data_IF_007284794779
#
_entry.id   IF_007284794779
#
_cell.length_a   1.000
_cell.length_b   1.000
_cell.length_c   1.000
_cell.angle_alpha   90.00
_cell.angle_beta   90.00
_cell.angle_gamma   90.00
#
_symmetry.space_group_name_H-M   'P 1'
#
loop_
_entity.id
_entity.type
_entity.pdbx_description
1 polymer ?
#
# COMPACT_ATOMS: atom_id res chain seq x y z
N UNK A 1 -22.22 -31.49 -29.81
CA UNK A 1 -21.12 -31.69 -29.12
C UNK A 1 -19.88 -31.93 -29.91
N UNK A 2 -20.36 -32.61 -30.89
CA UNK A 2 -19.34 -33.05 -32.11
C UNK A 2 -18.84 -31.72 -33.07
N UNK A 3 -20.67 -31.20 -33.17
CA UNK A 3 -19.90 -29.77 -33.76
C UNK A 3 -19.34 -28.69 -33.02
N UNK A 4 -19.99 -28.34 -32.09
CA UNK A 4 -19.16 -27.54 -31.08
C UNK A 4 -17.44 -27.98 -30.92
N UNK A 5 -16.91 -29.22 -30.75
CA UNK A 5 -15.97 -29.35 -30.82
C UNK A 5 -15.28 -28.90 -31.85
N UNK A 6 -15.64 -29.66 -32.94
CA UNK A 6 -15.19 -29.48 -34.48
C UNK A 6 -15.11 -27.34 -34.48
N UNK A 7 -15.74 -26.93 -34.34
CA UNK A 7 -15.90 -25.47 -34.26
C UNK A 7 -14.71 -24.68 -33.35
N UNK A 8 -14.56 -25.19 -32.15
CA UNK A 8 -13.52 -25.07 -31.27
C UNK A 8 -11.73 -25.22 -31.98
N UNK A 9 -11.86 -26.33 -32.64
CA UNK A 9 -10.56 -27.08 -33.08
C UNK A 9 -10.18 -25.86 -34.18
N UNK A 10 -11.16 -25.65 -35.08
CA UNK A 10 -11.03 -24.57 -36.13
C UNK A 10 -11.06 -23.06 -35.61
N UNK A 11 -11.31 -22.63 -34.18
CA UNK A 11 -11.21 -21.47 -33.86
C UNK A 11 -9.59 -21.28 -33.02
N UNK A 12 -9.37 -22.24 -32.75
CA UNK A 12 -7.92 -22.42 -32.72
C UNK A 12 -6.95 -22.27 -33.42
N UNK A 13 -6.90 -23.01 -34.15
CA UNK A 13 -6.41 -22.69 -35.71
C UNK A 13 -5.96 -22.06 -36.29
N UNK A 14 -6.95 -21.14 -36.31
CA UNK A 14 -7.20 -19.79 -36.55
C UNK A 14 -6.55 -18.92 -35.49
N UNK A 15 -6.79 -18.93 -34.37
CA UNK A 15 -5.98 -17.99 -33.37
C UNK A 15 -4.40 -18.28 -33.59
N UNK A 16 -3.77 -19.94 -33.74
CA UNK A 16 -2.29 -19.75 -34.25
C UNK A 16 -1.85 -19.11 -35.16
N UNK A 17 -2.67 -19.52 -36.51
CA UNK A 17 -1.95 -18.52 -37.85
C UNK A 17 -2.18 -16.85 -37.71
N UNK A 18 -3.28 -16.32 -36.54
CA UNK A 18 -2.95 -15.29 -36.23
C UNK A 18 -2.14 -14.87 -35.50
N UNK A 19 -1.67 -15.43 -34.43
CA UNK A 19 -0.54 -15.22 -33.81
C UNK A 19 0.51 -15.30 -34.53
N UNK A 20 0.64 -16.20 -36.01
CA UNK A 20 2.03 -16.37 -36.53
C UNK A 20 1.97 -14.89 -37.33
N UNK A 21 0.65 -14.52 -37.98
CA UNK A 21 1.07 -13.25 -38.63
C UNK A 21 0.97 -12.15 -37.86
N UNK A 22 0.28 -11.80 -36.57
CA UNK A 22 1.18 -10.61 -35.63
C UNK A 22 2.39 -10.47 -35.68
N UNK A 23 2.98 -11.54 -35.79
CA UNK A 23 4.51 -11.67 -35.14
C UNK A 23 5.22 -11.35 -36.71
N UNK A 24 5.06 -11.75 -37.86
CA UNK A 24 5.30 -11.12 -39.35
C UNK A 24 5.34 -9.97 -38.81
N UNK A 25 4.13 -9.20 -39.05
CA UNK A 25 3.54 -7.39 -39.07
C UNK A 25 4.16 -7.19 -37.84
N UNK A 26 4.76 -7.47 -36.80
CA UNK A 26 5.78 -6.64 -35.39
C UNK A 26 7.16 -7.07 -36.43
N UNK A 27 7.43 -7.88 -37.35
CA UNK A 27 8.94 -8.14 -37.92
C UNK A 27 9.50 -7.04 -39.12
N UNK A 28 7.92 -6.43 -39.74
CA UNK A 28 7.86 -6.05 -41.16
C UNK A 28 8.03 -4.40 -40.57
N UNK A 29 7.25 -4.00 -38.91
CA UNK A 29 6.79 -2.83 -38.43
C UNK A 29 8.39 -2.94 -38.26
N UNK A 30 9.27 -3.54 -37.33
CA UNK A 30 10.73 -3.33 -36.73
C UNK A 30 11.32 -3.30 -38.54
N UNK A 31 11.33 -3.84 -39.13
CA UNK A 31 11.99 -3.14 -40.69
C UNK A 31 11.87 -1.75 -41.06
N UNK A 32 10.76 -1.23 -40.83
CA UNK A 32 10.76 0.43 -41.14
C UNK A 32 11.83 1.20 -40.22
N UNK A 33 12.85 0.87 -40.38
CA UNK A 33 13.72 1.78 -39.44
C UNK A 33 14.77 2.03 -40.11
N UNK A 34 15.03 1.75 -41.28
CA UNK A 34 16.48 2.50 -41.72
C UNK A 34 15.96 3.35 -42.62
N UNK A 35 15.08 4.26 -43.32
CA UNK A 35 14.97 5.70 -43.80
C UNK A 35 14.24 6.53 -43.13
N UNK A 36 13.68 6.04 -41.93
CA UNK A 36 12.96 7.36 -41.01
C UNK A 36 13.95 8.04 -40.67
N UNK A 37 14.10 9.57 -40.54
CA UNK A 37 14.01 10.17 -39.47
C UNK A 37 13.57 10.61 -38.19
N UNK A 38 13.47 9.28 -37.55
CA UNK A 38 12.80 8.86 -36.55
C UNK A 38 13.54 9.65 -35.66
N UNK A 39 13.46 10.27 -34.49
CA UNK A 39 14.53 10.79 -33.55
C UNK A 39 14.44 9.97 -32.25
N UNK A 40 13.81 8.75 -32.40
CA UNK A 40 13.67 7.64 -31.06
C UNK A 40 14.88 6.77 -31.84
N UNK A 41 16.22 6.60 -31.70
CA UNK A 41 16.90 5.66 -31.83
C UNK A 41 18.59 6.69 -30.82
N UNK A 42 18.42 6.95 -29.46
CA UNK A 42 19.76 7.29 -28.95
C UNK A 42 20.08 6.05 -28.55
N UNK A 43 20.83 5.47 -29.06
CA UNK A 43 21.78 3.73 -28.49
C UNK A 43 22.33 4.41 -26.83
N UNK A 44 21.46 3.00 -26.51
CA UNK A 44 22.10 3.63 -24.40
C UNK A 44 23.47 3.14 -24.93
N UNK A 45 24.30 4.19 -24.49
CA UNK A 45 25.21 3.74 -23.83
C UNK A 45 25.08 3.19 -22.77
N UNK A 46 26.49 1.50 -22.80
CA UNK A 46 26.08 1.11 -21.79
C UNK A 46 26.98 1.20 -20.87
N UNK A 47 26.30 2.08 -19.49
CA UNK A 47 26.72 2.26 -18.63
C UNK A 47 26.08 0.63 -17.54
N UNK A 48 27.27 0.02 -17.37
CA UNK A 48 27.18 -0.93 -16.57
C UNK A 48 26.39 -0.74 -15.48
N UNK A 49 24.96 -1.83 -15.32
CA UNK A 49 23.85 -0.89 -14.62
C UNK A 49 24.64 -1.39 -13.17
N UNK A 50 25.48 -1.28 -12.27
CA UNK A 50 25.50 -1.64 -11.36
C UNK A 50 23.68 -1.29 -10.42
N UNK A 51 23.67 -2.87 -10.62
CA UNK A 51 22.32 -2.98 -9.70
C UNK A 51 22.50 -2.64 -8.50
N UNK A 52 21.87 -1.58 -7.89
CA UNK A 52 22.54 -0.96 -6.44
C UNK A 52 21.16 -1.90 -5.58
N UNK A 53 21.35 -2.79 -5.20
CA UNK A 53 20.34 -3.93 -3.98
C UNK A 53 20.38 -3.07 -2.62
N UNK A 54 20.94 -1.67 -2.64
CA UNK A 54 20.66 -0.65 -1.58
C UNK A 54 19.35 0.66 -2.39
N UNK A 55 18.32 0.16 -1.76
CA UNK A 55 17.01 0.58 -1.32
C UNK A 55 17.43 2.13 -0.69
N UNK A 56 17.15 2.93 -0.91
CA UNK A 56 17.63 4.20 -0.81
C UNK A 56 17.33 4.19 0.92
N UNK A 57 18.38 4.11 1.56
CA UNK A 57 18.12 4.22 2.92
C UNK A 57 18.27 5.70 3.67
N UNK A 58 17.00 6.42 3.90
CA UNK A 58 16.74 7.66 4.47
C UNK A 58 15.85 7.25 5.75
N UNK A 59 16.62 6.70 6.86
CA UNK A 59 15.97 7.04 8.02
C UNK A 59 17.28 7.97 8.28
N UNK A 60 16.61 8.77 8.67
CA UNK A 60 17.57 10.05 9.44
C UNK A 60 16.48 10.35 10.36
N UNK A 61 16.47 10.15 11.63
CA UNK A 61 15.83 11.11 12.56
C UNK A 61 14.35 11.75 13.23
N UNK A 62 14.08 10.45 12.44
CA UNK A 62 11.85 11.20 12.11
C UNK A 62 12.01 12.76 11.70
N UNK A 63 12.73 13.16 10.82
CA UNK A 63 13.03 14.65 10.17
C UNK A 63 12.44 13.83 8.45
N UNK A 64 11.74 14.74 8.27
CA UNK A 64 11.24 14.39 7.01
C UNK A 64 12.08 15.06 5.95
N UNK A 65 12.98 14.26 5.11
CA UNK A 65 13.00 14.34 3.79
C UNK A 65 13.62 15.97 3.21
N UNK A 66 14.23 17.25 3.62
CA UNK A 66 14.52 18.57 2.98
C UNK A 66 14.39 18.37 1.52
N UNK A 67 14.21 17.13 0.88
CA UNK A 67 14.89 17.25 -0.64
C UNK A 67 14.10 16.13 -1.75
N UNK A 68 14.38 15.84 -2.56
CA UNK A 68 13.68 15.04 -3.43
C UNK A 68 13.37 13.71 -2.94
N UNK A 69 12.84 13.01 -2.85
CA UNK A 69 12.48 11.74 -2.00
C UNK A 69 12.90 10.20 -2.84
N UNK A 70 12.73 10.72 -4.27
CA UNK A 70 13.82 9.61 -5.00
C UNK A 70 14.80 10.53 -5.52
N UNK A 71 15.91 9.65 -6.17
CA UNK A 71 17.09 10.16 -7.39
C UNK A 71 16.43 9.74 -8.14
N UNK A 72 16.04 10.82 -8.93
CA UNK A 72 15.83 11.16 -10.75
C UNK A 72 17.19 10.37 -11.26
N UNK A 73 16.62 9.39 -12.43
CA UNK A 73 17.43 8.87 -13.21
C UNK A 73 16.88 8.38 -14.84
N UNK A 74 15.80 8.42 -14.84
CA UNK A 74 15.20 8.30 -16.56
C UNK A 74 14.19 9.56 -16.73
N UNK A 75 13.89 10.45 -15.98
CA UNK A 75 13.33 11.86 -16.04
C UNK A 75 12.59 11.54 -16.58
N UNK A 76 11.79 10.60 -16.67
CA UNK A 76 10.31 10.25 -16.84
C UNK A 76 9.15 10.26 -16.30
N UNK A 77 7.56 10.62 -16.39
CA UNK A 77 6.48 10.57 -15.94
C UNK A 77 6.33 10.02 -14.74
N UNK A 78 6.98 8.44 -14.72
CA UNK A 78 7.15 7.43 -13.75
C UNK A 78 7.76 7.93 -12.80
N UNK A 79 8.79 8.25 -12.80
CA UNK A 79 10.03 9.46 -11.33
C UNK A 79 8.74 10.31 -11.61
N UNK A 80 8.07 11.00 -11.85
CA UNK A 80 7.22 12.00 -11.25
C UNK A 80 6.02 11.56 -10.35
N UNK A 81 5.42 10.79 -10.60
CA UNK A 81 4.49 10.16 -9.79
C UNK A 81 4.59 9.85 -8.86
N UNK A 82 5.71 8.75 -8.93
CA UNK A 82 6.59 7.86 -7.88
C UNK A 82 6.81 9.12 -6.69
N UNK A 83 7.52 10.25 -7.23
CA UNK A 83 7.75 11.58 -6.04
C UNK A 83 6.67 12.25 -5.41
N UNK A 84 5.98 11.99 -6.20
CA UNK A 84 4.45 12.76 -5.71
C UNK A 84 3.48 11.90 -4.59
N UNK A 85 3.67 10.70 -4.97
CA UNK A 85 2.99 9.77 -4.01
C UNK A 85 4.01 9.82 -2.75
N UNK A 86 4.91 9.41 -2.76
CA UNK A 86 6.05 9.48 -1.44
C UNK A 86 5.73 11.25 -0.73
N UNK A 87 6.05 11.87 -1.22
CA UNK A 87 5.58 13.86 -0.95
C UNK A 87 4.09 13.10 0.02
N UNK A 88 2.90 12.92 -0.74
CA UNK A 88 1.81 12.78 0.10
C UNK A 88 1.97 11.78 1.30
N UNK A 89 3.18 10.72 1.02
CA UNK A 89 2.97 9.88 2.13
C UNK A 89 3.74 10.55 2.95
N UNK A 90 4.41 11.26 2.79
CA UNK A 90 5.21 12.53 3.97
C UNK A 90 4.42 13.08 5.07
N UNK A 91 3.12 13.63 4.30
CA UNK A 91 2.11 13.99 4.89
C UNK A 91 0.99 13.63 5.50
N UNK A 92 0.78 12.10 5.05
CA UNK A 92 0.08 10.91 5.77
C UNK A 92 0.76 10.80 7.18
N UNK A 93 2.15 10.53 6.93
CA UNK A 93 3.18 10.41 8.25
C UNK A 93 2.95 11.59 9.31
N UNK A 94 3.06 12.43 8.47
CA UNK A 94 2.85 13.30 9.51
C UNK A 94 1.67 13.92 10.31
N UNK A 95 0.63 13.44 9.67
CA UNK A 95 -0.51 13.39 10.82
C UNK A 95 -0.88 11.94 11.75
N UNK A 96 0.23 11.19 11.06
CA UNK A 96 0.04 9.21 11.81
C UNK A 96 0.67 10.30 13.22
N UNK A 97 1.97 10.76 13.20
CA UNK A 97 2.75 11.35 14.53
C UNK A 97 1.70 11.78 15.28
N UNK A 98 1.23 13.02 15.10
CA UNK A 98 0.85 13.54 15.83
C UNK A 98 -0.76 13.27 15.93
N UNK A 99 -1.78 12.40 15.18
CA UNK A 99 -1.87 11.14 16.22
C UNK A 99 -1.42 10.73 17.56
N UNK A 100 -0.29 9.74 17.18
CA UNK A 100 0.60 9.31 18.23
C UNK A 100 0.72 9.76 19.22
N UNK A 101 1.09 10.81 19.03
CA UNK A 101 1.25 11.84 20.05
C UNK A 101 -0.10 12.57 21.17
N UNK A 102 -1.00 12.92 20.09
CA UNK A 102 -2.37 13.29 20.88
C UNK A 102 -3.08 11.97 21.96
N UNK A 103 -2.44 10.54 21.25
CA UNK A 103 -3.12 9.15 21.89
C UNK A 103 -1.99 8.91 23.52
N UNK A 104 -0.71 9.50 23.11
CA UNK A 104 0.57 9.51 24.56
C UNK A 104 -0.19 10.54 25.81
N UNK A 105 -0.49 11.62 24.77
CA UNK A 105 -1.06 12.51 26.23
C UNK A 105 -2.37 12.26 26.79
N UNK A 106 -3.17 11.74 26.14
CA UNK A 106 -4.62 10.90 26.57
C UNK A 106 -4.36 9.61 27.40
N UNK A 107 -3.65 8.88 26.91
CA UNK A 107 -3.01 7.40 27.89
C UNK A 107 -2.37 8.23 29.78
N UNK A 108 -1.57 9.45 29.15
CA UNK A 108 -0.84 9.85 30.37
C UNK A 108 -1.83 9.90 31.70
N UNK A 109 -3.11 11.39 30.81
CA UNK A 109 -4.16 11.84 31.92
C UNK A 109 -5.15 10.02 32.10
N UNK A 110 -5.46 9.24 31.57
CA UNK A 110 -6.01 8.00 31.95
C UNK A 110 -5.30 7.59 33.00
N UNK A 111 -4.07 7.01 32.76
CA UNK A 111 -3.46 6.94 33.85
C UNK A 111 -3.17 7.33 35.76
N UNK A 112 -3.60 8.90 35.69
CA UNK A 112 -3.61 9.62 36.69
C UNK A 112 -5.34 9.33 37.00
N UNK A 113 -6.08 9.28 36.14
CA UNK A 113 -7.39 9.16 36.53
C UNK A 113 -7.91 7.75 37.20
N UNK A 114 -7.02 6.73 36.46
CA UNK A 114 -6.88 5.56 37.36
C UNK A 114 -6.66 5.34 38.39
N UNK A 115 -5.17 6.05 39.01
CA UNK A 115 -4.81 5.65 39.90
C UNK A 115 -5.21 6.60 41.22
N UNK A 116 -5.79 7.42 40.62
CA UNK A 116 -6.99 8.62 41.89
C UNK A 116 -8.08 7.66 41.76
N UNK A 117 -8.76 6.62 40.89
CA UNK A 117 -9.74 6.09 41.17
C UNK A 117 -9.44 4.84 42.28
N UNK A 118 -8.37 4.33 42.12
CA UNK A 118 -7.69 3.14 42.93
C UNK A 118 -7.24 3.41 44.28
N UNK A 119 -7.23 4.42 44.19
CA UNK A 119 -6.64 5.04 46.02
C UNK A 119 -7.28 4.40 46.70
N UNK A 120 -6.70 3.91 47.89
CA UNK A 120 -7.92 2.85 48.82
C UNK A 120 -8.94 3.77 49.57
N UNK A 121 -10.02 4.69 49.38
CA UNK A 121 -10.64 5.05 50.04
C UNK A 121 -11.95 5.95 48.61
N UNK A 122 -11.90 5.90 47.75
CA UNK A 122 -12.45 6.21 46.62
C UNK A 122 -13.49 5.18 46.08
N UNK A 123 -13.39 3.54 46.82
CA UNK A 123 -13.87 2.60 46.42
C UNK A 123 -15.41 3.05 46.81
N UNK A 124 -16.22 3.57 45.99
CA UNK A 124 -17.76 3.39 46.03
C UNK A 124 -18.13 2.02 46.26
N UNK A 125 -18.33 1.91 47.78
CA UNK A 125 -19.80 0.86 48.39
C UNK A 125 -20.57 0.71 47.26
N UNK A 126 -20.53 -0.13 46.03
CA UNK A 126 -21.92 -0.86 45.71
C UNK A 126 -22.58 -1.47 46.68
N UNK A 127 -23.61 -0.79 47.28
CA UNK A 127 -24.47 -1.34 48.47
C UNK A 127 -25.74 -2.44 47.59
N UNK A 128 -25.61 -3.25 47.25
CA UNK A 128 -26.77 -4.82 46.63
C UNK A 128 -27.19 -4.58 47.50
N UNK A 129 -28.10 -3.59 48.05
CA UNK A 129 -29.47 -4.20 48.83
C UNK A 129 -29.95 -5.47 48.59
N UNK A 130 -30.11 -6.58 49.75
CA UNK A 130 -30.54 -7.98 49.24
C UNK A 130 -31.74 -7.64 49.15
N UNK A 131 -32.46 -8.24 48.71
CA UNK A 131 -33.79 -7.89 48.39
C UNK A 131 -34.54 -8.90 49.72
N UNK A 132 -35.81 -8.12 50.08
CA UNK A 132 -36.22 -8.86 51.68
C UNK A 132 -36.56 -10.41 50.75
N UNK A 133 -36.60 -11.84 51.97
CA UNK A 133 -36.99 -13.05 51.65
C UNK A 133 -38.36 -12.89 51.57
N UNK A 134 -38.93 -12.99 50.95
CA UNK A 134 -40.46 -13.45 51.07
C UNK A 134 -40.58 -15.11 51.17
N UNK A 135 -40.68 -15.14 52.69
CA UNK A 135 -41.28 -16.95 53.70
C UNK A 135 -42.57 -16.78 52.95
N UNK A 136 -42.83 -17.85 51.74
CA UNK A 136 -43.91 -18.35 51.76
C UNK A 136 -44.01 -19.46 52.60
N UNK A 137 -44.71 -19.30 53.76
CA UNK A 137 -45.26 -20.29 54.85
C UNK A 137 -46.28 -21.41 53.65
N UNK A 138 -45.69 -22.70 53.91
CA UNK A 138 -46.65 -23.97 53.39
C UNK A 138 -47.59 -23.99 54.69
N UNK A 139 -48.51 -23.70 55.08
CA UNK A 139 -49.04 -25.20 56.36
C UNK A 139 -49.64 -26.09 55.28
N UNK A 140 -49.10 -27.47 56.71
CA UNK A 140 -49.02 -28.80 56.61
C UNK A 140 -50.90 -29.12 56.15
#
# INVERSE_FOLDING_TARGET
>A
ILEKLKNVEQEMDQIKQDMKQARKNLNELSKCCGLCLCPFNRKPKESKRNMVSSQPTVVRDGQAPTGPYIKRITNDDREDEMEENLNQMGNRIKILKNMALDFGDRIDDHIKIIDDKNKPGNTNKTNTERPPKLYIFYTS
#
